data_IF_869135591444
#
_entry.id   IF_869135591444
#
_cell.length_a   1.000
_cell.length_b   1.000
_cell.length_c   1.000
_cell.angle_alpha   90.00
_cell.angle_beta   90.00
_cell.angle_gamma   90.00
#
_symmetry.space_group_name_H-M   'P 1'
#
loop_
_entity.id
_entity.type
_entity.pdbx_description
1 polymer ?
#
# COMPACT_ATOMS: atom_id res chain seq x y z
N UNK A 1 -9.76 -0.01 6.13
CA UNK A 1 -8.70 0.39 5.03
C UNK A 1 -7.97 -0.86 4.67
N UNK A 2 -7.09 -1.40 5.70
CA UNK A 2 -6.27 -2.68 4.75
C UNK A 2 -6.64 -3.44 3.72
N UNK A 3 -8.13 -4.57 4.28
CA UNK A 3 -9.10 -5.14 3.43
C UNK A 3 -9.35 -4.39 1.58
N UNK A 4 -8.94 -3.35 1.81
CA UNK A 4 -9.51 -2.72 0.74
C UNK A 4 -8.99 -2.39 0.07
N UNK A 5 -7.85 -1.92 0.44
CA UNK A 5 -6.66 -1.35 -0.52
C UNK A 5 -5.74 -3.51 -0.96
N UNK A 6 -6.12 -4.15 -0.18
CA UNK A 6 -5.55 -5.84 -0.59
C UNK A 6 -6.63 -5.81 -1.40
N UNK A 7 -7.75 -5.46 -1.95
CA UNK A 7 -8.68 -6.64 -3.05
C UNK A 7 -8.66 -5.39 -3.81
N UNK A 8 -7.97 -3.92 -4.34
CA UNK A 8 -7.96 -3.58 -5.28
C UNK A 8 -7.15 -3.94 -6.62
N UNK A 9 -6.16 -4.82 -6.53
CA UNK A 9 -5.75 -5.30 -7.61
C UNK A 9 -6.65 -6.47 -8.26
N UNK A 10 -6.44 -7.63 -6.92
CA UNK A 10 -7.73 -8.49 -7.78
C UNK A 10 -9.38 -8.59 -7.84
N UNK A 11 -9.86 -6.94 -7.88
CA UNK A 11 -11.48 -7.31 -7.55
C UNK A 11 -12.32 -7.53 -8.72
N UNK A 12 -11.58 -7.67 -9.87
CA UNK A 12 -12.34 -8.07 -11.18
C UNK A 12 -11.66 -9.18 -11.60
N UNK A 13 -10.71 -10.03 -10.70
CA UNK A 13 -10.25 -11.78 -10.98
C UNK A 13 -10.93 -12.62 -10.00
N UNK A 14 -10.87 -12.33 -8.86
CA UNK A 14 -11.51 -13.29 -7.61
C UNK A 14 -12.95 -13.18 -7.69
N UNK A 15 -13.12 -14.36 -6.63
CA UNK A 15 -14.26 -14.50 -6.83
C UNK A 15 -14.46 -14.26 -5.25
N UNK A 16 -16.31 -14.27 -4.89
CA UNK A 16 -16.38 -13.48 -3.74
C UNK A 16 -15.97 -14.22 -2.08
N UNK A 17 -15.89 -15.24 -2.12
CA UNK A 17 -15.45 -16.49 -1.34
C UNK A 17 -13.40 -15.77 -0.94
N UNK A 18 -12.79 -16.32 -2.36
CA UNK A 18 -11.29 -15.23 -2.50
C UNK A 18 -11.26 -13.91 -1.67
N UNK A 19 -12.11 -13.13 -2.26
CA UNK A 19 -11.83 -11.40 -1.67
C UNK A 19 -12.12 -11.22 0.07
N UNK A 20 -12.91 -12.15 0.66
CA UNK A 20 -13.03 -12.47 2.26
C UNK A 20 -11.70 -12.75 2.94
N UNK A 21 -11.14 -13.79 1.97
CA UNK A 21 -9.41 -14.62 2.45
C UNK A 21 -9.03 -12.99 2.48
N UNK A 22 -8.96 -12.83 1.30
CA UNK A 22 -7.70 -11.78 0.59
C UNK A 22 -7.92 -10.34 2.22
N UNK A 23 -8.97 -10.30 2.33
CA UNK A 23 -9.44 -9.35 2.98
C UNK A 23 -8.94 -9.33 4.42
N UNK A 24 -9.12 -10.62 5.17
CA UNK A 24 -8.78 -11.23 6.40
C UNK A 24 -7.27 -11.25 6.58
N UNK A 25 -6.57 -11.77 5.37
CA UNK A 25 -5.05 -11.94 5.33
C UNK A 25 -4.68 -10.20 5.68
N UNK A 26 -4.94 -9.51 4.94
CA UNK A 26 -4.61 -7.86 4.84
C UNK A 26 -5.02 -7.21 5.85
N UNK A 27 -5.82 -7.70 6.85
CA UNK A 27 -6.35 -7.25 8.35
C UNK A 27 -5.20 -7.56 9.32
N UNK A 28 -4.39 -9.26 9.32
CA UNK A 28 -3.63 -9.82 9.54
C UNK A 28 -2.00 -8.80 9.38
N UNK A 29 -1.66 -8.54 8.49
CA UNK A 29 -0.93 -8.36 6.97
C UNK A 29 -0.23 -6.46 7.85
N UNK A 30 -1.37 -6.00 7.84
CA UNK A 30 -1.67 -4.04 8.92
C UNK A 30 -0.99 -4.32 10.00
N UNK A 31 -1.51 -4.99 11.18
CA UNK A 31 -1.41 -5.05 12.24
C UNK A 31 0.37 -5.77 12.38
N UNK A 32 0.61 -6.69 11.70
CA UNK A 32 1.97 -6.82 11.75
C UNK A 32 3.28 -6.14 11.24
N UNK A 33 2.82 -5.46 10.36
CA UNK A 33 3.48 -4.27 9.91
C UNK A 33 3.88 -3.40 10.90
N UNK A 34 2.57 -2.92 11.25
CA UNK A 34 2.34 -1.74 12.13
C UNK A 34 3.71 -1.80 13.25
N UNK A 35 3.15 -3.17 14.11
CA UNK A 35 4.31 -3.35 14.98
C UNK A 35 6.08 -3.68 14.98
N UNK A 36 5.96 -4.01 13.84
CA UNK A 36 7.46 -4.23 12.83
C UNK A 36 7.84 -3.01 12.94
N UNK A 37 7.17 -2.39 11.97
CA UNK A 37 7.79 -0.54 11.91
C UNK A 37 8.07 0.48 13.51
N UNK A 38 7.35 0.07 14.28
CA UNK A 38 7.52 0.37 15.70
C UNK A 38 8.43 -0.14 16.66
N UNK A 39 8.50 -1.51 15.98
CA UNK A 39 10.07 -2.04 16.38
C UNK A 39 11.31 -1.85 16.32
N UNK A 40 11.08 -0.88 14.72
CA UNK A 40 12.91 -1.13 14.54
C UNK A 40 12.64 0.89 14.65
N UNK A 41 11.75 1.51 15.33
CA UNK A 41 11.38 2.78 15.42
C UNK A 41 11.33 3.67 14.61
N UNK A 42 10.94 3.05 13.22
CA UNK A 42 10.46 3.99 12.31
C UNK A 42 8.86 4.48 12.77
N UNK A 43 8.55 5.86 12.49
CA UNK A 43 7.37 6.23 13.13
C UNK A 43 6.75 6.94 11.57
N UNK A 44 5.70 5.76 11.58
CA UNK A 44 4.55 5.88 10.19
C UNK A 44 3.39 6.56 11.33
N UNK A 45 2.90 7.82 10.83
CA UNK A 45 1.64 8.86 11.85
C UNK A 45 1.00 8.07 11.85
N UNK A 46 0.63 8.09 10.22
CA UNK A 46 -0.74 8.06 9.20
C UNK A 46 -1.13 6.33 9.32
N UNK A 47 0.41 5.36 9.65
CA UNK A 47 0.34 4.36 8.74
C UNK A 47 -0.09 3.70 7.62
N UNK A 48 0.76 4.68 6.51
CA UNK A 48 0.60 4.56 5.03
C UNK A 48 1.70 3.42 4.63
N UNK A 49 2.81 3.04 5.18
CA UNK A 49 3.34 1.43 4.95
C UNK A 49 3.02 0.45 5.25
N UNK A 50 2.11 0.23 6.27
CA UNK A 50 1.45 -0.67 6.90
C UNK A 50 -0.06 -1.16 5.74
N UNK A 51 -0.82 0.14 5.87
CA UNK A 51 -1.98 0.43 5.16
C UNK A 51 -1.67 -0.12 3.42
N UNK A 52 -0.91 0.76 2.84
CA UNK A 52 -0.74 0.88 1.17
C UNK A 52 0.76 0.14 0.80
N UNK A 53 1.72 0.30 1.31
CA UNK A 53 2.62 -0.61 0.79
C UNK A 53 2.63 -1.89 1.00
N UNK A 54 2.11 -2.65 2.50
CA UNK A 54 2.51 -3.73 2.37
C UNK A 54 0.74 -4.55 2.06
N UNK A 55 -0.11 -4.26 2.31
CA UNK A 55 -1.61 -4.96 1.53
C UNK A 55 -1.67 -4.55 0.59
N UNK A 56 -0.75 -3.56 -0.53
CA UNK A 56 -0.77 -3.26 -2.06
C UNK A 56 0.40 -4.27 -2.42
N UNK A 57 1.34 -4.88 -2.16
CA UNK A 57 1.75 -6.13 -2.14
C UNK A 57 1.41 -7.19 -2.07
N UNK A 58 0.70 -7.30 -0.99
CA UNK A 58 -0.23 -8.42 -0.71
C UNK A 58 -1.71 -8.76 -2.11
N UNK A 59 -1.85 -7.84 -2.40
CA UNK A 59 -2.80 -7.57 -3.47
C UNK A 59 -2.47 -7.57 -4.42
N UNK A 60 -1.68 -7.36 -4.92
CA UNK A 60 -1.06 -7.63 -6.18
C UNK A 60 -0.62 -9.27 -6.58
N UNK A 61 0.11 -9.77 -5.06
CA UNK A 61 0.37 -10.84 -5.22
C UNK A 61 -0.69 -11.94 -4.88
N UNK A 62 -2.35 -11.85 -4.27
CA UNK A 62 -3.37 -12.12 -4.64
C UNK A 62 -3.93 -11.99 -6.20
N UNK A 63 -3.63 -11.26 -6.91
CA UNK A 63 -4.12 -11.45 -8.41
C UNK A 63 -3.39 -12.83 -9.09
N UNK A 64 -1.82 -13.30 -8.49
CA UNK A 64 -1.23 -13.76 -9.12
C UNK A 64 -1.95 -15.47 -8.83
N UNK A 65 -2.24 -15.28 -7.24
CA UNK A 65 -2.65 -16.58 -6.82
C UNK A 65 -4.12 -17.37 -7.04
N UNK A 66 -5.00 -16.54 -6.55
CA UNK A 66 -6.34 -16.09 -6.73
C UNK A 66 -7.33 -16.26 -8.03
N UNK A 67 -6.90 -15.53 -8.96
CA UNK A 67 -7.46 -14.85 -9.92
C UNK A 67 -7.90 -16.40 -10.72
N UNK A 68 -9.28 -16.49 -10.76
CA UNK A 68 -10.03 -17.49 -11.11
C UNK A 68 -9.90 -18.00 -13.02
N UNK A 69 -9.57 -17.18 -13.65
CA UNK A 69 -9.21 -17.84 -14.95
C UNK A 69 -10.81 -17.15 -15.53
N UNK A 70 -11.86 -16.34 -15.25
CA UNK A 70 -12.98 -15.97 -15.52
C UNK A 70 -12.45 -15.71 -17.33
N UNK A 71 -13.15 -16.53 -18.50
CA UNK A 71 -13.08 -16.30 -19.97
C UNK A 71 -13.44 -14.57 -20.10
N UNK A 72 -14.15 -13.93 -19.33
CA UNK A 72 -14.82 -12.45 -19.59
C UNK A 72 -13.46 -11.67 -19.32
N UNK A 73 -12.18 -11.86 -18.78
CA UNK A 73 -11.10 -11.64 -18.76
C UNK A 73 -10.18 -11.35 -19.76
N UNK A 74 -10.35 -12.80 -20.45
CA UNK A 74 -9.80 -12.54 -22.23
C UNK A 74 -10.06 -11.20 -22.93
N UNK A 75 -8.96 -10.72 -23.53
CA UNK A 75 -8.99 -9.71 -24.11
C UNK A 75 -8.94 -8.24 -23.42
N UNK A 76 -8.88 -8.34 -22.06
CA UNK A 76 -7.94 -7.22 -21.18
C UNK A 76 -7.20 -6.62 -21.44
N UNK A 77 -6.56 -5.23 -21.77
CA UNK A 77 -5.52 -4.67 -21.87
C UNK A 77 -4.68 -5.41 -22.69
N UNK A 78 -4.74 -5.89 -23.37
CA UNK A 78 -4.30 -6.64 -24.72
C UNK A 78 -3.73 -8.44 -24.47
N UNK A 79 -4.85 -8.51 -23.35
CA UNK A 79 -4.07 -10.25 -22.65
C UNK A 79 -5.10 -11.06 -23.61
N UNK A 80 -4.32 -11.99 -24.25
CA UNK A 80 -5.55 -12.94 -25.20
C UNK A 80 -6.06 -14.46 -24.30
N UNK A 81 -5.42 -14.20 -23.50
CA UNK A 81 -5.60 -15.46 -22.10
C UNK A 81 -6.67 -14.86 -21.22
N UNK A 82 -7.58 -15.61 -20.53
CA UNK A 82 -8.31 -15.54 -19.17
C UNK A 82 -7.22 -15.33 -17.91
N UNK A 83 -7.29 -14.08 -17.53
CA UNK A 83 -6.25 -13.89 -16.12
C UNK A 83 -6.63 -15.05 -15.06
N UNK A 84 -5.55 -16.34 -15.07
CA UNK A 84 -5.66 -17.22 -14.52
C UNK A 84 -4.31 -17.61 -13.46
N UNK A 85 -4.61 -17.54 -12.13
CA UNK A 85 -4.04 -17.49 -10.93
C UNK A 85 -3.23 -19.30 -10.50
N UNK A 86 -2.32 -19.07 -9.95
CA UNK A 86 -1.42 -20.28 -9.42
C UNK A 86 -2.79 -21.53 -9.10
N UNK A 87 -3.66 -20.87 -8.31
CA UNK A 87 -4.53 -22.03 -7.73
C UNK A 87 -5.54 -22.30 -8.67
N UNK A 88 -5.68 -22.03 -9.81
CA UNK A 88 -6.60 -22.13 -11.14
C UNK A 88 -5.97 -22.98 -11.99
N UNK A 89 -4.35 -23.09 -12.04
CA UNK A 89 -3.67 -23.72 -12.70
C UNK A 89 -2.90 -23.01 -13.14
N UNK A 90 -3.05 -21.63 -13.48
CA UNK A 90 -2.32 -20.53 -13.86
C UNK A 90 -0.57 -20.41 -13.41
N UNK A 91 0.53 -20.24 -13.70
CA UNK A 91 1.71 -20.24 -12.94
C UNK A 91 2.16 -18.50 -13.74
N UNK A 92 2.02 -18.48 -14.78
CA UNK A 92 2.80 -17.68 -15.21
C UNK A 92 2.27 -16.20 -14.63
N UNK A 93 0.83 -15.95 -14.15
CA UNK A 93 0.30 -14.89 -13.51
C UNK A 93 1.05 -14.54 -12.24
N UNK A 94 1.70 -15.48 -11.32
CA UNK A 94 2.26 -15.39 -10.08
C UNK A 94 3.70 -14.35 -10.16
N UNK A 95 4.01 -14.87 -11.44
CA UNK A 95 5.71 -14.63 -11.87
C UNK A 95 5.86 -12.62 -12.59
N UNK A 96 4.29 -12.80 -13.80
CA UNK A 96 3.70 -11.24 -13.81
C UNK A 96 3.39 -10.48 -12.42
N UNK A 97 2.98 -10.82 -11.52
CA UNK A 97 2.77 -9.80 -10.40
C UNK A 97 3.79 -9.43 -9.48
N UNK A 98 4.68 -10.67 -9.70
CA UNK A 98 5.86 -10.91 -8.68
C UNK A 98 6.77 -9.29 -9.42
N UNK A 99 6.89 -9.34 -10.94
CA UNK A 99 7.97 -8.75 -11.91
C UNK A 99 7.75 -7.10 -12.06
N UNK A 100 5.72 -6.69 -11.37
CA UNK A 100 5.22 -5.93 -11.15
C UNK A 100 5.11 -4.98 -9.95
N UNK A 101 5.74 -6.19 -8.86
CA UNK A 101 5.84 -5.49 -7.56
C UNK A 101 7.20 -4.97 -7.43
N UNK A 102 8.26 -5.37 -7.91
CA UNK A 102 9.44 -5.68 -8.35
C UNK A 102 9.52 -4.12 -9.23
N UNK A 103 9.13 -3.98 -10.24
CA UNK A 103 9.25 -2.86 -11.12
C UNK A 103 8.10 -1.34 -10.18
N UNK A 104 7.33 -1.52 -9.32
CA UNK A 104 6.47 -0.65 -8.64
C UNK A 104 7.71 -0.51 -7.70
N UNK A 105 8.37 -0.92 -7.11
CA UNK A 105 9.16 -0.39 -5.97
C UNK A 105 10.11 -0.31 -6.61
N UNK A 106 10.57 -0.37 -7.65
CA UNK A 106 12.08 0.35 -8.03
C UNK A 106 11.96 1.72 -8.29
N UNK A 107 10.55 1.85 -9.21
CA UNK A 107 9.92 3.12 -9.38
C UNK A 107 9.16 4.06 -8.86
N UNK A 108 8.57 3.41 -7.85
CA UNK A 108 7.83 4.66 -6.62
C UNK A 108 8.66 4.80 -5.56
N UNK A 109 9.85 3.55 -5.07
CA UNK A 109 10.26 4.11 -3.84
C UNK A 109 11.44 4.78 -4.39
N UNK A 110 12.24 4.05 -5.64
CA UNK A 110 13.38 5.18 -6.30
C UNK A 110 13.27 6.44 -6.66
N UNK A 111 11.84 6.73 -7.15
CA UNK A 111 11.74 8.29 -7.85
C UNK A 111 11.32 8.88 -6.37
N UNK A 112 10.49 8.66 -5.47
CA UNK A 112 10.13 9.11 -3.85
C UNK A 112 11.29 9.60 -3.02
N UNK A 113 12.33 8.35 -3.44
CA UNK A 113 13.52 8.58 -2.54
C UNK A 113 14.30 9.65 -3.09
N UNK A 114 14.51 9.41 -4.28
CA UNK A 114 14.76 10.66 -5.41
C UNK A 114 14.26 12.16 -4.92
N UNK A 115 13.27 12.46 -4.93
CA UNK A 115 12.50 13.64 -4.64
C UNK A 115 12.89 13.99 -3.43
N UNK A 116 12.23 13.08 -2.42
CA UNK A 116 12.39 13.55 -1.18
C UNK A 116 13.67 13.82 -0.59
N UNK A 117 14.83 13.15 -0.81
CA UNK A 117 16.22 13.41 -0.60
C UNK A 117 16.88 14.62 -1.45
N UNK A 118 16.11 15.27 -2.71
CA UNK A 118 16.69 16.48 -3.11
C UNK A 118 16.00 17.29 -2.71
N UNK A 119 14.43 17.53 -1.98
CA UNK A 119 13.75 18.24 -1.14
C UNK A 119 14.65 18.27 0.34
N UNK A 120 15.12 17.25 0.68
CA UNK A 120 15.66 17.46 2.37
C UNK A 120 16.66 17.90 2.32
N UNK A 121 17.93 17.78 1.40
CA UNK A 121 19.34 18.58 0.94
C UNK A 121 19.17 20.14 1.26
N UNK A 122 17.59 20.59 0.23
CA UNK A 122 17.21 21.96 -0.11
C UNK A 122 17.21 22.44 1.48
N UNK A 123 16.77 21.52 2.98
CA UNK A 123 15.93 21.89 3.86
C UNK A 123 14.47 22.50 3.65
N UNK A 124 13.87 22.29 2.78
CA UNK A 124 12.99 23.05 2.45
C UNK A 124 11.46 21.53 3.20
N UNK A 125 11.76 20.12 3.62
CA UNK A 125 10.99 19.30 3.75
C UNK A 125 10.34 19.09 4.93
N UNK A 126 11.36 19.54 6.25
CA UNK A 126 11.16 19.95 7.45
C UNK A 126 11.20 20.84 8.16
N UNK A 127 10.13 21.47 9.05
CA UNK A 127 9.54 22.62 9.77
C UNK A 127 10.68 22.73 11.03
N UNK A 128 10.70 24.24 11.24
CA UNK A 128 12.03 24.21 12.14
C UNK A 128 11.69 23.33 13.61
N UNK A 129 12.11 23.26 14.32
CA UNK A 129 12.35 22.10 15.69
C UNK A 129 11.60 23.21 16.88
N UNK A 130 11.19 24.77 16.90
CA UNK A 130 10.44 25.36 17.41
C UNK A 130 9.16 25.16 17.00
N UNK A 131 8.72 24.76 15.84
CA UNK A 131 7.69 25.01 15.44
C UNK A 131 6.60 23.83 15.63
N UNK A 132 7.74 22.79 15.07
CA UNK A 132 7.07 21.01 15.77
C UNK A 132 6.71 20.93 17.00
N UNK A 133 7.76 21.66 17.91
CA UNK A 133 7.53 21.52 19.59
C UNK A 133 6.07 22.64 20.27
N UNK A 134 5.56 23.65 19.45
CA UNK A 134 4.58 24.17 19.63
C UNK A 134 3.02 23.78 18.86
N UNK A 135 3.32 23.15 17.89
CA UNK A 135 2.39 22.35 17.14
C UNK A 135 2.33 23.73 15.60
N UNK A 136 2.34 22.17 14.89
CA UNK A 136 1.78 23.35 13.20
C UNK A 136 0.48 24.22 12.89
N UNK A 137 -0.42 23.86 13.76
CA UNK A 137 -1.44 24.62 13.74
C UNK A 137 -0.97 26.13 13.95
N UNK A 138 -0.50 26.73 14.23
CA UNK A 138 -0.03 28.18 15.12
C UNK A 138 0.65 28.96 13.57
N UNK A 139 1.88 28.09 13.20
CA UNK A 139 2.67 28.57 12.21
C UNK A 139 1.64 28.69 10.91
N UNK A 140 1.42 27.19 10.72
CA UNK A 140 0.51 27.48 9.31
C UNK A 140 -1.06 27.46 8.90
N UNK A 141 -1.14 27.56 10.34
CA UNK A 141 -2.89 27.39 9.78
C UNK A 141 -3.41 28.93 10.40
N UNK A 142 -2.61 29.88 11.19
CA UNK A 142 -3.43 30.37 11.79
C UNK A 142 -4.51 31.05 12.12
N UNK A 143 -4.87 29.91 13.01
CA UNK A 143 -6.03 29.22 13.81
C UNK A 143 -5.66 28.28 15.32
N UNK A 144 -5.89 28.88 15.89
CA UNK A 144 -5.91 27.72 17.48
C UNK A 144 -7.56 26.97 17.26
N UNK A 145 -6.79 25.62 16.84
CA UNK A 145 -7.86 24.70 16.65
C UNK A 145 -7.70 24.35 18.33
N UNK A 146 -9.48 24.55 19.08
CA UNK A 146 -9.93 24.51 20.34
C UNK A 146 -8.95 23.88 21.55
N UNK A 147 -8.84 24.54 22.36
CA UNK A 147 -7.30 24.14 23.59
C UNK A 147 -8.27 22.66 24.03
N UNK A 148 -7.22 21.27 23.33
CA UNK A 148 -7.83 20.15 23.98
C UNK A 148 -7.72 19.94 25.26
N UNK A 149 -9.16 19.90 25.91
CA UNK A 149 -8.75 19.84 27.34
C UNK A 149 -8.37 17.94 27.72
N UNK A 150 -7.82 17.33 27.82
CA UNK A 150 -6.66 16.70 28.49
C UNK A 150 -7.64 16.45 29.60
N UNK A 151 -8.73 15.62 29.49
CA UNK A 151 -8.79 14.80 31.03
C UNK A 151 -8.15 13.98 31.69
#
# INVERSE_FOLDING_TARGET
MAGLVAITAPCAFVSPGASVIIGLIAGVLVCLATFGLEKIRIDDPVGAVPVHLVNGIWGIVAVGLFANGNPASAGWNGVTSPVTGLFYGGSGQLMAQLFTVGAILVVACGLSLAFFKALSLLKILRSEPHDELVGLDIPEMVRQVTPMRIL
#
